data_IF_859751995001
#
_entry.id   IF_859751995001
#
_cell.length_a   1.000
_cell.length_b   1.000
_cell.length_c   1.000
_cell.angle_alpha   90.00
_cell.angle_beta   90.00
_cell.angle_gamma   90.00
#
_symmetry.space_group_name_H-M   'P 1'
#
loop_
_entity.id
_entity.type
_entity.pdbx_description
1 polymer ?
#
# COMPACT_ATOMS: atom_id res chain seq x y z
N UNK A 1 -0.73 24.87 17.89
CA UNK A 1 -0.85 23.82 18.90
C UNK A 1 -1.87 23.84 19.43
N UNK A 2 -2.83 23.10 19.53
CA UNK A 2 -3.91 23.10 20.67
C UNK A 2 -3.49 22.81 21.76
N UNK A 3 -3.84 23.25 22.94
CA UNK A 3 -3.54 23.34 24.39
C UNK A 3 -3.89 21.74 24.82
N UNK A 4 -2.73 21.06 25.03
CA UNK A 4 -2.75 19.47 25.82
C UNK A 4 -2.96 18.31 24.61
N UNK A 5 -2.45 18.45 23.29
CA UNK A 5 -2.27 18.01 22.04
C UNK A 5 -0.37 17.51 22.24
N UNK A 6 -0.56 16.31 22.42
CA UNK A 6 1.24 16.04 21.93
C UNK A 6 1.54 15.76 20.76
N UNK A 7 1.71 16.72 19.89
CA UNK A 7 2.89 16.82 18.82
C UNK A 7 3.57 15.58 18.70
N UNK A 8 2.98 14.22 18.39
CA UNK A 8 4.19 13.29 17.99
C UNK A 8 4.74 13.61 16.40
N UNK A 9 5.90 14.88 16.20
CA UNK A 9 6.44 14.65 15.11
C UNK A 9 7.55 13.97 15.17
N UNK A 10 7.05 12.71 13.54
CA UNK A 10 7.63 11.70 13.43
C UNK A 10 8.94 12.53 12.60
N UNK A 11 9.77 13.09 13.44
CA UNK A 11 10.42 14.45 12.82
C UNK A 11 10.34 15.32 13.32
N UNK A 12 10.76 16.25 14.41
CA UNK A 12 10.85 17.69 15.03
C UNK A 12 10.34 18.01 15.86
N UNK A 13 11.54 18.96 16.23
CA UNK A 13 10.67 20.18 17.59
C UNK A 13 11.10 21.34 17.39
N UNK A 14 10.54 22.12 17.71
CA UNK A 14 10.67 23.70 17.07
C UNK A 14 11.57 24.52 17.21
N UNK A 15 12.15 25.64 16.53
CA UNK A 15 13.22 26.57 16.35
C UNK A 15 13.77 27.13 17.84
N UNK A 16 14.94 27.32 17.92
CA UNK A 16 15.35 27.76 19.18
C UNK A 16 14.82 29.36 19.13
N UNK A 17 14.78 29.93 19.81
CA UNK A 17 13.78 31.54 20.18
C UNK A 17 14.57 32.09 19.69
N UNK A 18 13.87 32.71 18.28
CA UNK A 18 14.53 33.82 17.34
C UNK A 18 15.06 33.45 16.37
N UNK A 19 15.06 32.43 15.64
CA UNK A 19 15.34 32.00 14.37
C UNK A 19 14.54 32.18 13.33
N UNK A 20 14.33 32.99 12.62
CA UNK A 20 13.69 33.08 11.33
C UNK A 20 14.17 32.29 10.11
N UNK A 21 13.79 30.92 9.82
CA UNK A 21 14.58 30.16 8.63
C UNK A 21 14.04 28.34 9.05
N UNK A 22 14.03 27.80 8.31
CA UNK A 22 14.31 26.04 8.36
C UNK A 22 15.91 25.78 8.30
N UNK A 23 16.37 25.61 9.10
CA UNK A 23 17.75 24.33 9.01
C UNK A 23 17.03 23.63 8.48
N UNK A 24 17.60 23.13 7.24
CA UNK A 24 17.94 21.38 6.74
C UNK A 24 18.59 20.60 8.15
N UNK A 25 17.43 20.14 8.43
CA UNK A 25 18.19 18.37 9.23
C UNK A 25 17.93 17.09 8.19
N UNK A 26 19.03 16.32 9.03
CA UNK A 26 19.46 15.31 8.32
C UNK A 26 18.25 14.13 8.69
N UNK A 27 18.48 12.80 8.16
CA UNK A 27 17.72 11.79 9.12
C UNK A 27 18.31 11.84 10.11
N UNK A 28 19.80 12.00 10.77
CA UNK A 28 20.03 12.15 12.17
C UNK A 28 19.07 12.34 13.44
N UNK A 29 18.22 13.18 13.30
CA UNK A 29 17.46 13.89 14.17
C UNK A 29 15.97 12.86 14.41
N UNK A 30 15.72 11.85 13.47
CA UNK A 30 14.37 10.79 13.58
C UNK A 30 14.80 9.54 13.97
N UNK A 31 15.86 9.17 14.15
CA UNK A 31 16.55 7.56 14.87
C UNK A 31 17.35 7.55 15.96
N UNK A 32 17.00 8.61 17.27
CA UNK A 32 17.72 8.80 18.43
C UNK A 32 19.42 8.16 18.52
N UNK A 33 19.94 8.01 16.98
CA UNK A 33 21.32 7.56 17.38
C UNK A 33 21.91 7.27 16.30
N UNK A 34 21.49 9.12 15.70
CA UNK A 34 22.24 9.34 13.77
C UNK A 34 21.80 8.68 12.72
N UNK A 35 22.19 8.97 11.59
CA UNK A 35 21.57 8.17 10.62
C UNK A 35 22.03 6.56 10.55
N UNK A 36 21.27 5.74 10.82
CA UNK A 36 21.83 3.74 10.54
C UNK A 36 21.02 3.97 9.00
N UNK A 37 22.04 3.72 8.21
CA UNK A 37 21.69 3.17 7.05
C UNK A 37 22.53 2.41 6.38
N UNK A 38 21.94 0.95 6.71
CA UNK A 38 22.31 -0.16 7.04
C UNK A 38 21.78 -0.93 5.59
N UNK A 39 21.49 -0.05 4.74
CA UNK A 39 21.14 -0.94 3.34
C UNK A 39 21.78 -1.49 2.73
N UNK A 40 23.28 -1.47 2.87
CA UNK A 40 23.72 -1.84 2.48
C UNK A 40 25.07 -2.55 3.71
N UNK A 41 25.22 -1.98 4.65
CA UNK A 41 25.63 -2.98 5.70
C UNK A 41 25.82 -3.19 6.86
N UNK A 42 25.06 -4.85 6.94
CA UNK A 42 24.26 -5.18 7.83
C UNK A 42 25.16 -5.41 9.30
N UNK A 43 26.14 -5.15 9.28
CA UNK A 43 27.11 -5.01 10.74
C UNK A 43 26.83 -3.73 11.52
N UNK A 44 25.99 -2.81 10.78
CA UNK A 44 25.65 -1.54 11.80
C UNK A 44 24.94 -2.11 13.02
N UNK A 45 24.68 -1.01 13.95
CA UNK A 45 24.33 -1.16 15.21
C UNK A 45 22.58 -0.36 14.25
N UNK A 46 21.92 -1.55 15.00
CA UNK A 46 20.57 -1.38 14.66
C UNK A 46 20.00 0.31 15.18
N UNK A 47 19.36 0.72 14.52
CA UNK A 47 18.61 2.13 15.60
C UNK A 47 17.91 2.16 16.45
N UNK A 48 18.08 2.44 17.75
CA UNK A 48 16.97 2.31 19.12
C UNK A 48 17.53 1.05 19.29
N UNK A 49 18.54 0.29 18.90
CA UNK A 49 19.50 -0.69 20.30
C UNK A 49 20.45 -0.36 21.08
N UNK A 50 20.28 -0.22 22.41
CA UNK A 50 21.19 -0.27 23.06
C UNK A 50 22.18 -1.35 23.51
N UNK A 51 23.15 -1.22 23.33
CA UNK A 51 24.12 -1.96 23.17
C UNK A 51 24.75 -2.78 24.34
N UNK A 52 24.79 -1.70 25.52
CA UNK A 52 24.82 -1.44 26.83
C UNK A 52 24.47 -2.67 27.49
N UNK A 53 22.82 -2.68 27.18
CA UNK A 53 21.66 -2.94 28.12
C UNK A 53 21.05 -4.34 27.11
N UNK A 54 21.56 -4.21 25.99
CA UNK A 54 20.66 -5.88 25.05
C UNK A 54 19.71 -5.06 24.89
N UNK A 55 18.86 -4.47 25.34
CA UNK A 55 17.32 -3.54 24.74
C UNK A 55 17.13 -2.61 23.52
N UNK A 56 15.82 -2.32 23.10
CA UNK A 56 15.77 -1.30 22.24
C UNK A 56 14.80 -0.62 23.35
N UNK A 57 14.80 0.41 23.11
CA UNK A 57 14.29 1.84 23.45
C UNK A 57 12.66 1.44 22.99
N UNK A 58 12.08 2.21 24.44
CA UNK A 58 10.57 2.06 24.51
C UNK A 58 10.14 3.31 23.40
N UNK A 59 8.73 2.08 22.92
CA UNK A 59 8.12 3.01 21.34
C UNK A 59 9.14 2.88 20.31
N UNK A 60 9.82 2.37 19.95
CA UNK A 60 11.34 2.53 19.14
C UNK A 60 10.66 2.01 17.43
N UNK A 61 10.16 2.97 16.27
CA UNK A 61 10.09 2.74 14.80
C UNK A 61 11.39 2.04 14.25
N UNK A 62 11.24 1.26 13.40
CA UNK A 62 12.74 0.71 13.17
C UNK A 62 13.29 1.59 11.86
N UNK A 63 13.85 2.14 11.81
CA UNK A 63 14.69 3.16 10.39
C UNK A 63 16.37 2.83 10.16
N UNK A 64 16.46 1.11 10.53
CA UNK A 64 17.70 0.84 9.98
C UNK A 64 17.99 1.13 8.38
N UNK A 65 16.98 1.46 7.47
CA UNK A 65 17.50 1.56 5.83
C UNK A 65 16.79 3.23 5.55
N UNK A 66 17.63 3.49 4.19
CA UNK A 66 16.53 4.65 3.81
C UNK A 66 15.29 4.58 2.95
N UNK A 67 14.14 3.33 3.71
CA UNK A 67 13.07 3.12 3.26
C UNK A 67 12.36 2.25 4.68
N UNK A 68 10.94 2.21 4.03
CA UNK A 68 10.08 1.48 4.89
C UNK A 68 10.05 2.05 6.76
N UNK A 69 10.37 3.26 7.04
CA UNK A 69 10.71 3.84 7.91
C UNK A 69 8.91 4.25 8.61
N UNK A 70 7.65 4.28 7.46
CA UNK A 70 6.77 4.35 8.12
C UNK A 70 5.59 4.62 6.28
N UNK A 71 4.80 4.99 6.74
CA UNK A 71 3.42 4.52 5.63
C UNK A 71 2.60 5.92 5.91
N UNK A 72 1.34 5.61 6.51
CA UNK A 72 -0.18 6.39 6.56
C UNK A 72 -0.44 6.44 7.85
N UNK A 73 -1.65 7.22 8.03
CA UNK A 73 -2.21 7.17 9.19
C UNK A 73 -3.70 7.79 8.69
N UNK A 74 -4.48 6.91 9.16
CA UNK A 74 -6.19 6.78 9.32
C UNK A 74 -6.63 6.60 10.43
N UNK A 75 -7.70 7.74 10.78
CA UNK A 75 -8.94 7.51 11.25
C UNK A 75 -9.90 6.45 11.04
N UNK A 76 -10.04 5.44 12.00
CA UNK A 76 -10.84 4.35 12.03
C UNK A 76 -12.19 4.68 11.86
N UNK A 77 -13.23 3.85 11.55
CA UNK A 77 -14.85 4.41 11.97
C UNK A 77 -15.18 3.77 13.65
N UNK A 78 -14.29 3.42 14.31
CA UNK A 78 -13.86 3.79 15.88
C UNK A 78 -13.96 4.95 16.28
N UNK A 79 -12.81 5.27 15.75
CA UNK A 79 -12.64 6.80 16.31
C UNK A 79 -11.33 7.12 16.42
N UNK A 80 -10.52 5.74 16.41
CA UNK A 80 -9.09 5.34 16.86
C UNK A 80 -8.20 6.14 15.61
N UNK A 81 -6.89 6.16 15.58
CA UNK A 81 -5.45 6.19 14.89
C UNK A 81 -5.22 4.84 14.42
N UNK A 82 -5.13 4.76 13.69
CA UNK A 82 -4.38 3.81 12.79
C UNK A 82 -3.17 4.71 11.99
N UNK A 83 -2.24 3.69 12.01
CA UNK A 83 -0.55 4.04 11.61
C UNK A 83 -0.25 2.83 11.29
N UNK A 84 0.61 2.76 9.95
CA UNK A 84 1.22 2.07 9.49
C UNK A 84 2.41 1.90 9.40
N UNK A 85 3.13 1.18 10.18
CA UNK A 85 4.86 0.99 9.97
C UNK A 85 4.99 0.05 9.14
N UNK A 86 6.70 0.52 8.12
CA UNK A 86 7.28 -1.02 7.32
C UNK A 86 8.48 -1.45 8.35
N UNK A 87 9.01 -2.49 7.55
CA UNK A 87 9.58 -3.01 8.42
C UNK A 87 11.38 -2.27 8.61
N UNK A 88 11.77 -1.23 8.39
CA UNK A 88 12.54 -0.74 8.33
C UNK A 88 14.39 -1.10 8.04
N UNK A 89 14.32 -1.92 7.39
CA UNK A 89 14.95 -2.48 6.94
C UNK A 89 15.32 -2.34 5.45
N UNK A 90 16.45 -3.50 5.05
CA UNK A 90 17.24 -3.35 3.83
C UNK A 90 16.01 -3.61 2.39
N UNK A 91 15.99 -3.04 1.94
CA UNK A 91 15.32 -3.21 0.53
C UNK A 91 16.25 -3.99 -1.00
N UNK A 92 17.40 -3.93 -0.90
CA UNK A 92 18.25 -4.47 -1.83
C UNK A 92 18.77 -5.60 -1.61
N UNK A 93 18.87 -6.06 -0.44
CA UNK A 93 18.99 -7.78 -0.08
C UNK A 93 18.47 -8.69 1.12
N UNK A 94 18.00 -9.24 1.24
CA UNK A 94 17.92 -10.29 2.62
C UNK A 94 18.11 -9.65 3.69
N UNK A 95 17.73 -9.06 4.95
CA UNK A 95 17.91 -8.43 6.00
C UNK A 95 17.69 -9.46 6.99
N UNK A 96 18.22 -10.26 7.86
CA UNK A 96 17.87 -10.91 8.90
C UNK A 96 16.87 -10.08 9.96
N UNK A 97 17.26 -8.98 10.09
CA UNK A 97 16.58 -8.20 11.15
C UNK A 97 14.59 -7.98 10.26
N UNK A 98 15.00 -8.36 9.46
CA UNK A 98 13.42 -8.32 8.94
C UNK A 98 12.03 -9.14 9.58
N UNK A 99 13.07 -10.01 10.79
CA UNK A 99 11.65 -11.22 11.30
C UNK A 99 11.92 -10.39 12.96
N UNK A 100 12.12 -9.55 12.78
CA UNK A 100 11.35 -8.58 13.77
C UNK A 100 10.14 -7.97 13.31
N UNK A 101 9.53 -8.20 12.18
CA UNK A 101 8.04 -7.75 12.12
C UNK A 101 7.11 -8.51 12.67
N UNK A 102 7.46 -9.83 13.22
CA UNK A 102 7.13 -11.14 13.73
C UNK A 102 7.02 -10.93 15.35
N UNK A 103 7.55 -10.31 15.88
CA UNK A 103 7.76 -9.72 17.36
C UNK A 103 6.15 -8.80 17.26
N UNK A 104 5.71 -9.43 18.69
CA UNK A 104 4.29 -8.09 18.61
C UNK A 104 5.15 -6.82 19.56
N UNK A 105 6.23 -6.93 20.39
CA UNK A 105 6.98 -6.32 21.11
C UNK A 105 7.75 -5.50 20.38
N UNK A 106 7.99 -5.20 19.29
CA UNK A 106 8.53 -4.57 17.73
C UNK A 106 7.11 -3.60 17.14
N UNK A 107 7.51 -2.31 17.09
CA UNK A 107 6.51 -1.46 16.49
C UNK A 107 7.14 -1.47 14.78
N UNK A 108 7.96 -2.04 14.47
CA UNK A 108 8.18 -2.65 12.96
C UNK A 108 7.26 -3.58 11.90
N UNK A 109 6.92 -3.40 11.17
CA UNK A 109 6.11 -4.05 10.13
C UNK A 109 4.83 -4.17 11.02
N UNK A 110 4.20 -3.24 11.43
CA UNK A 110 3.04 -3.24 11.95
C UNK A 110 1.96 -2.19 11.59
N UNK A 111 0.61 -2.56 11.45
CA UNK A 111 -0.41 -1.24 11.75
C UNK A 111 -0.50 -1.42 13.33
N UNK A 112 -0.48 -0.40 13.71
CA UNK A 112 -0.86 0.43 15.50
C UNK A 112 -2.71 1.07 15.11
N UNK A 113 -2.31 0.63 16.34
CA UNK A 113 -4.28 1.00 16.61
C UNK A 113 -4.12 1.87 17.83
N UNK A 114 -3.83 3.38 17.94
CA UNK A 114 -4.10 4.11 19.21
C UNK A 114 -5.28 5.04 19.72
N UNK A 115 -5.13 5.68 20.66
CA UNK A 115 -5.93 6.39 20.99
C UNK A 115 -5.25 7.52 20.55
N UNK A 116 -5.70 8.43 20.13
CA UNK A 116 -5.15 9.45 19.45
C UNK A 116 -4.85 11.00 20.28
N UNK A 117 -5.46 10.70 21.26
CA UNK A 117 -5.15 11.78 22.17
C UNK A 117 -3.78 11.51 23.01
N UNK A 118 -4.06 10.25 23.72
CA UNK A 118 -2.50 9.77 24.20
C UNK A 118 -1.80 9.27 23.59
N UNK A 119 -2.16 8.48 22.82
CA UNK A 119 -0.65 7.40 21.76
C UNK A 119 -1.07 6.39 22.64
N UNK A 120 -1.71 5.91 23.65
CA UNK A 120 -1.61 4.65 24.33
C UNK A 120 -2.29 3.58 23.72
N UNK A 121 -2.16 2.43 23.09
CA UNK A 121 -2.97 1.48 22.94
C UNK A 121 -4.06 0.68 23.53
N UNK A 122 -5.38 0.59 22.79
CA UNK A 122 -6.75 0.57 23.74
C UNK A 122 -7.00 -0.83 23.75
N UNK A 123 -7.83 -0.98 24.94
CA UNK A 123 -7.52 -2.35 26.27
C UNK A 123 -8.65 -3.08 25.40
N UNK A 124 -8.99 -2.96 24.24
CA UNK A 124 -9.90 -4.53 23.22
C UNK A 124 -8.29 -4.85 22.17
N UNK A 125 -7.42 -4.06 22.39
CA UNK A 125 -6.34 -4.39 21.03
C UNK A 125 -6.13 -5.87 21.09
N UNK A 126 -6.05 -6.76 19.70
CA UNK A 126 -5.92 -8.13 19.44
C UNK A 126 -4.52 -8.59 20.51
N UNK A 127 -3.49 -8.23 21.04
CA UNK A 127 -2.72 -8.62 22.03
C UNK A 127 -2.48 -8.21 23.52
N UNK A 128 -3.54 -7.16 23.56
CA UNK A 128 -3.89 -6.91 25.16
C UNK A 128 -4.14 -7.87 26.28
N UNK A 129 -3.78 -8.16 26.83
CA UNK A 129 -3.72 -8.94 28.17
C UNK A 129 -4.77 -8.10 29.49
N UNK A 130 -5.67 -8.55 29.95
CA UNK A 130 -6.11 -8.34 31.21
C UNK A 130 -5.13 -8.07 32.26
N UNK A 131 -4.60 -6.18 32.64
CA UNK A 131 -3.42 -5.98 33.09
C UNK A 131 -2.43 -5.29 32.47
N UNK A 132 -1.95 -5.62 31.43
CA UNK A 132 -0.97 -4.99 30.65
C UNK A 132 -1.54 -3.45 30.88
N UNK A 133 0.00 -3.12 31.03
CA UNK A 133 0.50 -1.75 30.31
C UNK A 133 0.13 -1.15 29.10
N UNK A 134 -0.98 -0.46 28.61
CA UNK A 134 -1.22 -0.04 27.28
C UNK A 134 -0.28 1.27 26.89
N UNK A 135 0.57 1.45 27.21
CA UNK A 135 1.84 2.10 26.93
C UNK A 135 2.35 1.46 26.29
N UNK A 136 2.86 -0.15 26.74
CA UNK A 136 3.76 -0.91 26.03
C UNK A 136 3.31 -1.36 24.66
N UNK A 137 4.66 -1.62 23.86
CA UNK A 137 4.69 -2.11 22.49
C UNK A 137 3.11 -2.80 21.58
N UNK A 138 3.16 -3.89 23.02
CA UNK A 138 2.47 -4.93 21.77
C UNK A 138 0.91 -4.22 22.57
N UNK A 139 0.50 -3.66 23.24
CA UNK A 139 -0.67 -3.00 23.01
C UNK A 139 -1.33 -2.07 22.07
N UNK A 140 -0.28 -1.76 21.39
CA UNK A 140 -0.45 -1.10 20.18
C UNK A 140 -0.79 -1.55 19.03
N UNK A 141 -0.28 -2.64 19.04
CA UNK A 141 -0.31 -3.73 17.72
C UNK A 141 -1.54 -3.83 17.45
N UNK A 142 -2.50 -4.10 16.06
CA UNK A 142 -3.15 -4.20 15.32
C UNK A 142 -3.15 -5.14 14.58
N UNK A 143 -2.58 -5.20 13.42
CA UNK A 143 -1.84 -6.04 12.91
C UNK A 143 -0.50 -6.63 12.25
N UNK A 144 0.40 -7.27 12.28
CA UNK A 144 1.49 -7.20 12.07
C UNK A 144 2.27 -8.60 10.63
N UNK A 145 3.39 -8.30 10.37
CA UNK A 145 3.89 -9.18 9.31
C UNK A 145 4.03 -8.30 8.38
N UNK A 146 4.10 -7.61 8.19
CA UNK A 146 3.99 -5.99 7.28
C UNK A 146 5.29 -5.91 6.16
N UNK A 147 5.53 -5.46 5.56
CA UNK A 147 7.04 -5.24 4.86
C UNK A 147 6.83 -3.52 4.86
N UNK A 148 6.08 -2.69 3.71
CA UNK A 148 5.70 -2.00 3.64
C UNK A 148 4.85 -0.85 3.39
N UNK A 149 3.59 -1.33 4.30
CA UNK A 149 2.83 -0.48 4.11
C UNK A 149 2.39 0.86 3.78
N UNK A 150 2.52 1.47 3.11
CA UNK A 150 2.95 2.82 2.69
C UNK A 150 1.24 3.64 2.84
N UNK A 151 0.36 2.87 2.24
CA UNK A 151 -1.15 3.98 2.52
C UNK A 151 -1.93 2.84 3.23
N UNK A 152 -2.74 3.49 3.61
CA UNK A 152 -3.91 2.83 4.38
C UNK A 152 -5.26 3.53 4.17
N UNK A 153 -6.31 2.54 4.21
CA UNK A 153 -8.03 3.35 4.30
C UNK A 153 -8.53 2.59 4.43
N UNK A 154 -10.04 3.02 4.66
CA UNK A 154 -10.91 1.74 5.05
C UNK A 154 -12.28 1.83 3.81
N UNK A 155 -12.91 0.93 3.62
CA UNK A 155 -13.63 0.17 3.00
C UNK A 155 -15.28 0.88 3.59
N UNK A 156 -16.32 0.76 3.22
CA UNK A 156 -17.50 1.65 3.65
C UNK A 156 -18.10 0.63 5.06
N UNK A 157 -17.65 -0.66 4.75
CA UNK A 157 -18.24 -1.08 5.48
C UNK A 157 -16.98 -1.25 7.17
N UNK A 158 -16.05 -0.72 7.08
CA UNK A 158 -15.14 -0.75 7.75
C UNK A 158 -14.15 -1.41 8.15
N UNK A 159 -13.52 -2.44 7.19
CA UNK A 159 -12.59 -2.97 6.51
C UNK A 159 -11.12 -2.16 5.98
N UNK A 160 -10.04 -2.23 6.87
CA UNK A 160 -9.23 -2.04 6.77
C UNK A 160 -8.02 -2.31 5.57
N UNK A 161 -8.10 -1.34 4.23
CA UNK A 161 -6.84 -1.70 3.48
C UNK A 161 -5.79 -1.56 3.41
N UNK A 162 -4.60 -1.28 2.68
CA UNK A 162 -3.51 -1.00 2.74
C UNK A 162 -2.58 -1.81 1.79
N UNK A 163 -1.85 -0.65 0.96
CA UNK A 163 -0.72 -1.16 -0.13
C UNK A 163 0.68 -1.29 0.47
N UNK A 164 0.50 -2.81 0.47
CA UNK A 164 2.01 -3.37 0.90
C UNK A 164 2.81 -3.57 -0.06
N UNK A 165 3.94 -2.59 -0.11
CA UNK A 165 4.88 -2.53 -1.52
C UNK A 165 6.02 -3.88 -0.74
N UNK A 166 5.22 -5.03 -1.83
CA UNK A 166 6.63 -6.62 -1.39
C UNK A 166 7.97 -6.09 -1.75
N UNK A 167 8.97 -6.73 -1.90
CA UNK A 167 9.88 -7.11 -2.41
C UNK A 167 10.50 -7.24 -3.65
N UNK A 168 10.61 -8.19 -4.03
CA UNK A 168 11.51 -8.48 -5.30
C UNK A 168 10.08 -9.45 -6.36
N UNK A 169 9.35 -10.07 -5.84
CA UNK A 169 8.35 -10.95 -6.54
C UNK A 169 6.81 -10.21 -6.51
N UNK A 170 6.52 -9.82 -5.77
CA UNK A 170 4.93 -9.48 -5.47
C UNK A 170 4.47 -8.37 -4.97
N UNK A 171 3.88 -6.98 -5.27
CA UNK A 171 3.26 -6.43 -4.71
C UNK A 171 1.72 -6.52 -3.67
N UNK A 172 1.12 -6.77 -3.07
CA UNK A 172 0.07 -6.89 -2.37
C UNK A 172 -0.89 -5.71 -1.69
N UNK A 173 -1.94 -5.67 -2.09
CA UNK A 173 -3.21 -5.40 -1.42
C UNK A 173 -3.62 -6.03 -0.19
N UNK A 174 -3.43 -5.69 0.75
CA UNK A 174 -3.71 -6.35 2.72
C UNK A 174 -5.43 -5.49 2.71
N UNK A 175 -5.59 -7.01 3.53
CA UNK A 175 -6.99 -6.56 4.31
C UNK A 175 -7.33 -7.98 5.32
N UNK A 176 -7.20 -7.53 6.43
CA UNK A 176 -7.49 -8.33 7.75
C UNK A 176 -8.09 -7.86 8.88
N UNK A 177 -8.37 -9.26 9.57
CA UNK A 177 -8.96 -8.33 11.05
C UNK A 177 -8.25 -8.42 12.02
N UNK A 178 -8.53 -7.61 13.31
CA UNK A 178 -7.63 -7.42 14.29
C UNK A 178 -6.93 -8.70 14.66
N UNK A 179 -5.48 -8.57 14.66
CA UNK A 179 -4.46 -9.59 15.17
C UNK A 179 -3.78 -10.31 13.88
N UNK A 180 -4.29 -9.92 12.42
CA UNK A 180 -3.96 -10.56 11.40
C UNK A 180 -2.29 -10.16 11.41
N UNK A 181 -2.06 -11.48 10.83
CA UNK A 181 -0.58 -11.71 10.60
C UNK A 181 -0.50 -12.33 8.94
N UNK A 182 0.50 -10.94 8.13
CA UNK A 182 0.54 -11.26 6.90
C UNK A 182 1.91 -11.91 6.34
N UNK A 183 2.77 -12.49 7.56
CA UNK A 183 3.44 -13.18 7.06
C UNK A 183 4.73 -12.64 6.70
N UNK A 184 5.03 -11.67 6.33
CA UNK A 184 6.31 -10.84 5.80
C UNK A 184 7.43 -11.31 7.28
N UNK A 185 8.93 -11.64 6.84
CA UNK A 185 9.26 -11.71 5.91
C UNK A 185 9.50 -13.51 5.38
N UNK A 186 8.83 -14.09 6.00
CA UNK A 186 8.97 -15.59 5.54
C UNK A 186 7.76 -15.59 4.37
N UNK A 187 6.93 -15.35 4.06
CA UNK A 187 5.55 -14.92 3.57
C UNK A 187 5.79 -13.65 2.13
N UNK A 188 5.68 -13.92 1.19
CA UNK A 188 5.45 -12.93 -0.24
C UNK A 188 5.03 -13.43 -1.08
N UNK A 189 3.39 -12.97 -0.99
CA UNK A 189 2.74 -12.76 -2.34
C UNK A 189 2.01 -14.67 -2.35
N UNK A 190 1.34 -15.00 -3.81
CA UNK A 190 0.58 -15.91 -3.57
C UNK A 190 -1.05 -15.12 -3.44
N UNK A 191 -1.51 -14.91 -4.67
CA UNK A 191 -3.18 -14.81 -5.20
C UNK A 191 -4.01 -15.88 -4.60
N UNK A 192 -5.12 -15.67 -4.55
CA UNK A 192 -6.38 -16.49 -4.34
C UNK A 192 -5.76 -17.19 -2.67
N UNK A 193 -5.09 -16.64 -1.46
CA UNK A 193 -5.14 -17.41 -0.75
C UNK A 193 -3.86 -18.25 -0.90
N UNK A 194 -3.01 -18.47 -1.73
CA UNK A 194 -1.89 -19.06 -1.49
C UNK A 194 -0.55 -18.32 -0.68
N UNK A 195 0.23 -19.49 -0.06
CA UNK A 195 1.08 -18.36 0.63
C UNK A 195 2.37 -18.96 -0.12
N UNK A 196 3.08 -18.19 -0.50
CA UNK A 196 4.57 -18.28 -1.37
C UNK A 196 5.64 -18.25 -0.44
N UNK A 197 6.77 -18.78 0.24
CA UNK A 197 7.95 -18.51 0.55
C UNK A 197 8.62 -17.45 0.27
N UNK A 198 9.34 -16.46 0.98
CA UNK A 198 10.00 -15.94 0.41
C UNK A 198 10.97 -15.98 -0.05
N UNK A 199 11.76 -15.78 -1.20
CA UNK A 199 12.78 -16.51 -1.92
C UNK A 199 14.08 -15.24 -1.27
N UNK A 200 14.98 -16.65 -0.04
CA UNK A 200 16.41 -15.80 0.46
C UNK A 200 16.01 -15.49 1.92
N UNK A 201 14.84 -15.72 2.44
CA UNK A 201 14.07 -15.81 4.17
C UNK A 201 13.85 -16.91 4.20
N UNK A 202 14.23 -18.16 3.75
CA UNK A 202 13.15 -19.63 3.74
C UNK A 202 14.37 -20.38 4.46
N UNK A 203 15.39 -20.08 4.53
CA UNK A 203 16.50 -20.33 5.38
C UNK A 203 16.84 -19.33 6.23
N UNK A 204 16.32 -18.33 6.69
CA UNK A 204 16.82 -18.06 8.36
C UNK A 204 17.12 -18.89 9.74
N UNK A 205 18.28 -18.80 10.26
CA UNK A 205 18.29 -18.98 11.60
C UNK A 205 17.59 -18.59 12.24
N UNK A 206 17.20 -18.75 13.65
CA UNK A 206 17.08 -18.54 15.09
C UNK A 206 17.64 -17.16 15.21
N UNK A 207 16.36 -16.22 15.69
CA UNK A 207 17.39 -14.68 16.22
C UNK A 207 16.69 -14.68 17.73
N UNK A 208 17.63 -14.84 18.62
CA UNK A 208 17.55 -14.88 20.13
C UNK A 208 17.12 -13.20 20.42
N UNK A 209 18.21 -12.52 19.95
CA UNK A 209 18.15 -10.63 19.61
C UNK A 209 16.35 -11.02 19.59
N UNK A 210 15.68 -10.39 18.33
CA UNK A 210 14.46 -9.94 18.03
C UNK A 210 13.30 -11.40 18.63
N UNK A 211 13.48 -12.39 19.69
CA UNK A 211 12.91 -12.78 19.84
C UNK A 211 11.88 -13.77 18.47
N UNK A 212 12.50 -14.01 17.66
CA UNK A 212 12.64 -14.78 15.89
C UNK A 212 12.45 -16.52 16.29
N UNK A 213 11.61 -16.95 15.48
CA UNK A 213 12.47 -19.01 15.65
C UNK A 213 13.00 -18.35 14.02
N UNK A 214 13.94 -19.54 13.41
CA UNK A 214 14.19 -19.58 12.44
C UNK A 214 12.89 -20.02 11.65
N UNK A 215 13.42 -19.73 10.21
CA UNK A 215 12.66 -20.20 9.01
C UNK A 215 11.78 -21.46 9.18
N UNK A 216 12.58 -22.23 8.98
CA UNK A 216 11.96 -23.79 9.32
C UNK A 216 10.91 -23.96 10.29
N UNK A 217 11.01 -23.22 11.91
CA UNK A 217 10.20 -23.60 12.96
C UNK A 217 9.10 -22.88 12.83
N UNK A 218 9.29 -21.36 12.11
CA UNK A 218 8.03 -20.51 11.02
C UNK A 218 7.28 -21.15 10.75
N UNK A 219 8.02 -21.90 9.46
CA UNK A 219 6.84 -23.20 8.75
C UNK A 219 6.41 -23.91 9.61
N UNK A 220 6.91 -24.64 10.37
CA UNK A 220 6.25 -25.85 10.90
C UNK A 220 5.12 -25.26 11.71
N UNK A 221 5.20 -24.30 12.49
CA UNK A 221 4.11 -23.62 12.98
C UNK A 221 2.87 -23.11 12.28
N UNK A 222 3.29 -22.30 11.16
CA UNK A 222 2.14 -22.61 9.65
C UNK A 222 1.43 -23.75 9.84
N UNK A 223 2.36 -24.79 9.19
CA UNK A 223 1.59 -25.84 8.79
C UNK A 223 0.64 -26.65 9.94
N UNK A 224 1.48 -26.63 11.51
CA UNK A 224 0.12 -27.26 12.16
C UNK A 224 -0.95 -26.52 12.57
N UNK A 225 -0.93 -24.88 12.01
CA UNK A 225 -2.05 -23.97 12.79
C UNK A 225 -1.54 -23.24 14.00
N UNK A 226 -0.35 -23.65 14.58
CA UNK A 226 0.35 -22.36 15.94
C UNK A 226 0.10 -21.17 15.38
N UNK A 227 0.47 -20.82 13.91
CA UNK A 227 0.47 -19.47 13.65
C UNK A 227 -0.43 -19.72 12.37
N UNK A 228 -1.17 -18.47 12.48
CA UNK A 228 -2.16 -18.16 11.11
C UNK A 228 -1.80 -16.81 10.63
N UNK A 229 -1.35 -17.37 9.47
CA UNK A 229 -1.21 -16.82 7.96
C UNK A 229 -2.65 -15.59 7.57
N UNK A 230 -2.71 -14.61 7.37
CA UNK A 230 -4.00 -13.75 6.30
C UNK A 230 -3.42 -13.93 5.06
N UNK A 231 -3.64 -14.43 3.83
CA UNK A 231 -3.61 -14.09 2.64
C UNK A 231 -3.82 -12.89 2.16
N UNK A 232 -2.45 -12.04 1.56
CA UNK A 232 -3.28 -10.84 0.82
C UNK A 232 -4.47 -10.85 -0.40
N UNK A 233 -5.08 -9.87 0.11
CA UNK A 233 -6.47 -9.40 -0.36
C UNK A 233 -6.08 -9.72 -1.89
N UNK A 234 -5.24 -9.20 -2.27
CA UNK A 234 -5.15 -9.15 -3.93
C UNK A 234 -3.19 -9.02 -3.80
N UNK A 235 -2.83 -10.10 -4.76
CA UNK A 235 -1.53 -9.87 -4.64
C UNK A 235 -0.87 -9.59 -6.54
N UNK A 236 -0.21 -8.78 -7.07
CA UNK A 236 0.27 -8.76 -7.85
C UNK A 236 1.76 -9.27 -8.72
N UNK A 237 1.76 -9.95 -9.40
CA UNK A 237 3.08 -10.26 -9.80
C UNK A 237 4.45 -8.95 -10.39
N UNK A 238 5.35 -9.58 -10.58
CA UNK A 238 6.65 -8.57 -10.83
C UNK A 238 7.27 -9.11 -12.26
N UNK A 239 6.68 -10.10 -12.46
CA UNK A 239 6.84 -11.27 -13.78
C UNK A 239 5.62 -11.27 -14.99
N UNK A 240 5.97 -10.09 -15.83
CA UNK A 240 5.07 -10.09 -17.09
C UNK A 240 4.19 -11.16 -16.98
N UNK A 241 5.33 -12.23 -17.26
CA UNK A 241 4.91 -13.34 -17.80
C UNK A 241 3.62 -14.42 -16.98
N UNK A 242 3.54 -14.06 -15.81
CA UNK A 242 2.86 -14.54 -14.23
C UNK A 242 1.49 -14.20 -14.97
N UNK A 243 0.21 -15.51 -14.98
CA UNK A 243 -1.28 -14.98 -14.76
C UNK A 243 -1.79 -13.99 -13.82
N UNK A 244 -2.52 -13.00 -14.27
CA UNK A 244 -3.14 -11.91 -13.75
C UNK A 244 -2.80 -10.75 -14.01
N UNK A 245 -2.81 -9.63 -12.78
CA UNK A 245 -2.37 -8.69 -13.33
C UNK A 245 -0.71 -7.94 -12.61
N UNK A 246 0.04 -7.47 -13.06
CA UNK A 246 1.33 -7.17 -12.45
C UNK A 246 1.45 -5.74 -12.40
N UNK A 247 2.09 -5.41 -11.07
CA UNK A 247 2.87 -4.31 -10.90
C UNK A 247 3.89 -4.25 -10.43
N UNK A 248 4.74 -3.29 -10.51
CA UNK A 248 6.39 -2.99 -9.87
C UNK A 248 6.43 -2.56 -8.78
N UNK A 249 5.45 -1.49 -8.02
CA UNK A 249 5.64 -0.86 -7.10
C UNK A 249 3.78 -0.13 -6.61
N UNK A 250 3.54 -0.96 -5.74
CA UNK A 250 2.01 -0.33 -5.35
C UNK A 250 1.91 0.51 -4.26
N UNK A 251 1.21 1.90 -4.46
CA UNK A 251 0.55 2.33 -3.36
C UNK A 251 -0.67 3.32 -3.97
N UNK A 252 -1.85 4.00 -3.06
CA UNK A 252 -2.49 4.68 -2.57
C UNK A 252 -3.95 4.79 -2.51
N UNK A 253 -3.84 3.63 -1.71
CA UNK A 253 -4.84 2.93 -1.03
C UNK A 253 -5.69 3.55 0.26
N UNK A 254 -5.80 4.78 -0.36
CA UNK A 254 -6.06 5.49 1.10
C UNK A 254 -7.68 5.95 1.35
N UNK A 255 -8.51 5.61 0.54
CA UNK A 255 -10.28 5.66 1.11
C UNK A 255 -10.73 4.75 -0.27
N UNK A 256 -12.04 4.25 0.05
CA UNK A 256 -12.86 3.60 -0.60
C UNK A 256 -13.37 4.64 -1.46
N UNK A 257 -13.92 4.35 -2.54
CA UNK A 257 -15.17 5.49 -3.17
C UNK A 257 -16.61 5.60 -2.33
N UNK A 258 -16.80 6.38 -2.04
CA UNK A 258 -18.52 5.84 -1.37
C UNK A 258 -19.20 6.84 -1.62
N UNK A 259 -18.69 7.62 -3.04
CA UNK A 259 -19.47 8.80 -3.33
C UNK A 259 -20.79 8.19 -4.45
N UNK A 260 -21.71 9.32 -5.41
CA UNK A 260 -22.33 8.83 -6.09
C UNK A 260 -22.13 9.43 -7.40
N UNK A 261 -20.99 10.27 -7.64
CA UNK A 261 -20.74 10.96 -8.70
C UNK A 261 -20.19 10.19 -10.13
N UNK A 262 -19.77 9.46 -9.77
CA UNK A 262 -19.20 7.81 -10.20
C UNK A 262 -19.80 6.63 -10.62
N UNK A 263 -19.84 6.28 -11.67
CA UNK A 263 -20.95 5.05 -12.06
C UNK A 263 -21.06 3.88 -10.72
N UNK A 264 -22.17 3.50 -10.79
CA UNK A 264 -22.16 2.87 -9.25
C UNK A 264 -21.42 1.92 -9.29
N UNK A 265 -21.01 1.20 -10.19
CA UNK A 265 -19.89 0.13 -10.16
C UNK A 265 -18.41 0.57 -9.58
N UNK A 266 -18.08 1.76 -9.16
CA UNK A 266 -16.87 2.55 -8.18
C UNK A 266 -17.24 2.31 -7.16
N UNK A 267 -18.22 2.26 -6.57
CA UNK A 267 -19.10 2.34 -4.79
C UNK A 267 -17.98 1.55 -4.17
N UNK A 268 -17.56 1.53 -2.66
CA UNK A 268 -16.89 0.75 -2.49
C UNK A 268 -15.56 -0.15 -3.43
N UNK A 269 -14.99 0.76 -4.48
CA UNK A 269 -13.61 0.51 -5.04
C UNK A 269 -12.66 1.47 -4.29
N UNK A 270 -11.85 0.46 -3.97
CA UNK A 270 -10.11 1.12 -3.44
C UNK A 270 -9.24 1.63 -5.05
N UNK A 271 -9.10 2.76 -4.54
CA UNK A 271 -8.09 3.37 -5.89
C UNK A 271 -6.48 3.22 -5.21
N UNK A 272 -5.74 2.66 -6.68
CA UNK A 272 -4.54 2.31 -6.11
C UNK A 272 -3.05 2.70 -7.84
N UNK A 273 -1.86 3.20 -6.95
CA UNK A 273 -1.39 3.03 -8.44
C UNK A 273 0.22 1.91 -8.49
N UNK A 274 0.59 1.64 -9.86
CA UNK A 274 1.71 0.86 -9.67
C UNK A 274 2.76 2.43 -10.39
N UNK A 275 3.79 2.93 -9.26
CA UNK A 275 4.29 3.95 -8.93
C UNK A 275 5.42 3.79 -10.76
N UNK A 276 5.69 2.75 -10.62
CA UNK A 276 7.02 2.27 -11.65
C UNK A 276 6.41 2.63 -13.34
N UNK A 277 5.00 2.33 -13.20
CA UNK A 277 4.27 2.33 -14.42
C UNK A 277 3.84 3.42 -14.59
N UNK A 278 3.34 3.87 -13.36
CA UNK A 278 2.17 5.41 -13.57
C UNK A 278 0.75 4.58 -13.53
N UNK A 279 0.51 3.40 -13.76
CA UNK A 279 -0.62 2.69 -14.25
C UNK A 279 -1.71 2.54 -12.58
N UNK A 280 -2.55 3.54 -12.86
CA UNK A 280 -3.73 3.49 -12.41
C UNK A 280 -4.48 2.68 -12.58
N UNK A 281 -5.04 2.00 -11.08
CA UNK A 281 -5.61 0.90 -10.76
C UNK A 281 -7.16 1.22 -9.88
N UNK A 282 -8.36 0.05 -10.22
CA UNK A 282 -9.34 0.09 -9.05
C UNK A 282 -9.56 -1.55 -9.07
N UNK A 283 -9.45 -1.47 -7.70
CA UNK A 283 -10.00 -2.91 -6.63
C UNK A 283 -11.20 -2.45 -5.90
N UNK A 284 -12.11 -4.05 -6.35
CA UNK A 284 -13.42 -3.61 -5.38
C UNK A 284 -13.18 -4.40 -4.18
N UNK A 285 -13.59 -3.51 -3.07
CA UNK A 285 -13.18 -4.39 -1.60
C UNK A 285 -14.42 -4.63 -1.17
N UNK A 286 -15.15 -5.27 -2.13
CA UNK A 286 -16.42 -6.75 -1.95
C UNK A 286 -15.93 -7.80 -2.68
N UNK A 287 -14.86 -7.92 -3.70
CA UNK A 287 -14.75 -8.50 -4.89
C UNK A 287 -13.37 -8.66 -4.84
N UNK A 288 -12.50 -9.89 -4.39
CA UNK A 288 -11.30 -9.56 -4.52
C UNK A 288 -10.61 -9.84 -5.89
N UNK A 289 -11.46 -10.60 -6.99
CA UNK A 289 -11.26 -10.83 -8.51
C UNK A 289 -10.98 -9.42 -8.79
N UNK A 290 -12.05 -8.49 -8.93
CA UNK A 290 -12.53 -7.58 -9.84
C UNK A 290 -11.38 -6.12 -9.59
N UNK A 291 -10.70 -6.09 -10.15
CA UNK A 291 -9.78 -5.22 -10.35
C UNK A 291 -9.36 -4.57 -12.21
N UNK A 292 -9.82 -3.28 -11.93
CA UNK A 292 -9.48 -2.73 -13.36
C UNK A 292 -8.44 -2.16 -13.71
N UNK A 293 -7.99 -1.91 -14.83
CA UNK A 293 -6.90 -0.85 -15.47
C UNK A 293 -7.65 0.51 -15.12
N UNK A 294 -7.54 1.45 -14.71
CA UNK A 294 -8.32 2.89 -14.98
C UNK A 294 -7.82 4.01 -16.10
N UNK A 295 -6.33 4.21 -16.10
CA UNK A 295 -5.46 5.30 -17.08
C UNK A 295 -4.18 4.87 -16.02
N UNK A 296 -3.02 5.16 -17.22
CA UNK A 296 -1.82 5.66 -17.08
C UNK A 296 -1.56 6.89 -16.83
N UNK A 297 -1.13 7.44 -16.24
CA UNK A 297 -0.43 9.00 -15.94
C UNK A 297 0.98 8.52 -15.89
N UNK A 298 1.27 9.91 -16.41
CA UNK A 298 2.67 10.88 -16.63
C UNK A 298 3.23 11.37 -15.48
N UNK A 299 2.70 11.94 -14.14
CA UNK A 299 2.53 12.27 -13.37
C UNK A 299 2.32 11.75 -12.23
N UNK A 300 2.30 10.30 -12.16
CA UNK A 300 2.61 9.23 -10.84
C UNK A 300 1.70 9.57 -10.00
N UNK A 301 0.27 9.14 -9.71
CA UNK A 301 -0.18 9.67 -8.33
C UNK A 301 0.15 9.02 -7.25
N UNK A 302 0.15 9.15 -6.07
CA UNK A 302 1.27 8.80 -5.06
C UNK A 302 0.00 8.65 -3.80
N UNK A 303 -1.03 9.32 -3.78
CA UNK A 303 -2.39 9.53 -2.98
C UNK A 303 -3.70 9.19 -3.42
N UNK A 304 -4.79 9.35 -2.82
CA UNK A 304 -6.06 9.37 -3.38
C UNK A 304 -6.90 9.42 -2.33
N UNK A 305 -7.99 10.91 -2.33
CA UNK A 305 -8.82 11.21 -1.21
C UNK A 305 -10.05 11.75 -1.67
N UNK A 306 -11.61 10.89 -1.39
CA UNK A 306 -12.98 11.96 -1.59
C UNK A 306 -13.08 13.15 -1.14
N UNK A 307 -13.12 13.29 -2.11
CA UNK A 307 -13.74 15.56 -1.07
C UNK A 307 -14.77 15.47 -0.95
N UNK A 308 -15.39 16.62 -0.42
CA UNK A 308 -16.73 16.82 0.14
C UNK A 308 -17.80 16.64 -1.12
N UNK A 309 -17.32 17.58 -2.72
CA UNK A 309 -17.99 17.71 -3.45
C UNK A 309 -18.41 15.97 -4.28
N UNK A 310 -17.90 14.99 -3.61
CA UNK A 310 -17.71 13.56 -4.08
C UNK A 310 -16.90 12.99 -5.22
N UNK A 311 -16.06 14.26 -5.53
CA UNK A 311 -14.99 13.13 -6.53
C UNK A 311 -13.67 12.99 -6.19
N UNK A 312 -13.16 12.15 -6.23
CA UNK A 312 -11.70 11.93 -6.10
C UNK A 312 -10.71 12.61 -6.41
N UNK A 313 -9.75 12.84 -5.46
CA UNK A 313 -8.47 13.55 -5.59
C UNK A 313 -7.41 13.07 -5.50
N UNK A 314 -6.15 13.45 -6.46
CA UNK A 314 -5.06 12.37 -6.23
C UNK A 314 -3.83 13.44 -6.31
N UNK A 315 -3.24 12.91 -5.59
CA UNK A 315 -2.01 13.93 -5.00
C UNK A 315 -0.98 13.19 -6.47
N UNK A 316 -0.20 13.46 -6.86
CA UNK A 316 0.42 13.14 -7.66
C UNK A 316 2.20 13.73 -7.57
N UNK A 317 3.48 12.75 -7.97
CA UNK A 317 4.64 12.85 -7.15
C UNK A 317 5.36 14.46 -8.54
N UNK A 318 4.16 14.16 -9.38
CA UNK A 318 4.89 15.77 -10.04
C UNK A 318 4.67 16.95 -9.20
N UNK A 319 4.13 16.62 -8.24
CA UNK A 319 3.64 18.12 -7.30
C UNK A 319 2.30 18.77 -7.53
N UNK A 320 1.25 17.74 -8.35
CA UNK A 320 0.33 18.19 -8.37
C UNK A 320 -0.91 18.01 -7.69
N UNK A 321 -2.15 18.04 -7.20
CA UNK A 321 -3.25 17.82 -7.00
C UNK A 321 -3.95 18.30 -7.78
N UNK A 322 -5.17 16.75 -8.52
CA UNK A 322 -5.72 16.66 -9.91
C UNK A 322 -7.41 16.08 -9.05
N UNK A 323 -8.02 16.35 -9.56
CA UNK A 323 -9.26 16.10 -9.28
C UNK A 323 -9.60 14.92 -10.62
N UNK A 324 -10.26 13.49 -10.09
CA UNK A 324 -10.93 12.30 -11.23
C UNK A 324 -11.98 12.52 -11.65
N UNK A 325 -12.03 12.49 -12.91
CA UNK A 325 -13.44 12.48 -13.34
C UNK A 325 -14.04 11.62 -13.91
N UNK A 326 -14.75 10.26 -13.31
CA UNK A 326 -14.96 9.28 -14.28
C UNK A 326 -16.71 9.45 -14.64
N UNK A 327 -16.65 9.10 -16.22
CA UNK A 327 -18.00 9.26 -16.58
C UNK A 327 -18.89 7.71 -17.03
N UNK A 328 -20.09 7.19 -17.29
CA UNK A 328 -20.07 5.87 -17.83
C UNK A 328 -19.99 6.27 -19.25
N UNK A 329 -19.71 5.16 -19.86
CA UNK A 329 -19.02 4.73 -21.04
C UNK A 329 -20.03 3.53 -21.59
N UNK A 330 -20.39 4.07 -23.06
CA UNK A 330 -20.67 2.92 -23.95
C UNK A 330 -20.01 2.60 -24.45
N UNK A 331 -20.13 1.71 -24.82
CA UNK A 331 -18.71 0.68 -25.22
C UNK A 331 -18.18 0.44 -26.33
N UNK A 332 -17.34 0.00 -27.20
CA UNK A 332 -16.23 1.00 -27.88
C UNK A 332 -15.87 0.17 -29.50
N UNK A 333 -14.97 1.21 -29.71
CA UNK A 333 -13.46 0.52 -29.95
C UNK A 333 -12.32 1.64 -29.72
N UNK A 334 -11.29 0.98 -29.06
CA UNK A 334 -10.03 1.29 -29.12
C UNK A 334 -9.83 2.31 -27.63
N UNK A 335 -8.46 2.26 -26.75
CA UNK A 335 -7.88 2.40 -25.76
C UNK A 335 -7.70 4.17 -25.49
N UNK A 336 -8.39 4.51 -25.34
CA UNK A 336 -8.69 6.44 -24.71
C UNK A 336 -9.82 6.95 -24.16
N UNK A 337 -9.81 7.40 -23.20
CA UNK A 337 -8.99 7.25 -22.38
C UNK A 337 -9.33 7.91 -20.86
N UNK A 338 -9.75 7.63 -19.39
CA UNK A 338 -10.21 8.14 -18.86
C UNK A 338 -8.91 9.54 -18.15
N UNK A 339 -9.21 10.67 -18.57
CA UNK A 339 -8.05 11.65 -18.58
C UNK A 339 -8.70 12.60 -17.34
N UNK A 340 -7.43 12.69 -16.28
CA UNK A 340 -7.88 14.00 -15.28
C UNK A 340 -8.14 14.81 -16.05
N UNK A 341 -9.61 15.60 -15.74
CA UNK A 341 -9.87 16.83 -15.57
C UNK A 341 -9.85 18.35 -14.89
N UNK A 342 -8.76 18.50 -15.25
CA UNK A 342 -8.27 19.55 -14.16
C UNK A 342 -7.08 19.49 -12.84
N UNK A 343 -6.29 20.03 -13.19
CA UNK A 343 -5.28 20.25 -11.99
C UNK A 343 -4.96 21.55 -11.22
N UNK A 344 -4.30 21.54 -10.27
CA UNK A 344 -4.07 22.47 -8.80
C UNK A 344 -2.72 22.19 -8.89
N UNK A 345 -2.10 23.50 -8.88
CA UNK A 345 -0.75 23.42 -7.74
C UNK A 345 -1.08 24.10 -6.59
N UNK A 346 0.03 23.86 -5.67
CA UNK A 346 0.25 24.17 -4.33
C UNK A 346 1.08 25.08 -4.15
N UNK A 347 1.22 26.49 -4.42
CA UNK A 347 1.79 27.27 -3.72
C UNK A 347 1.54 28.27 -2.52
N UNK A 348 2.41 28.41 -1.81
CA UNK A 348 1.95 29.37 -0.49
C UNK A 348 1.23 28.69 -0.02
N UNK A 349 0.92 27.38 0.32
CA UNK A 349 -0.06 26.59 1.14
C UNK A 349 -1.34 27.47 0.52
N UNK A 350 -1.86 27.84 -0.64
CA UNK A 350 -2.61 28.27 -1.52
C UNK A 350 -3.19 27.29 -2.61
N UNK A 351 -4.43 26.32 -2.12
CA UNK A 351 -5.00 25.67 -3.55
C UNK A 351 -5.26 26.08 -4.49
N UNK A 352 -4.90 26.21 -5.60
CA UNK A 352 -5.73 26.70 -6.99
C UNK A 352 -5.89 26.15 -8.20
N UNK A 353 -7.41 25.88 -7.94
CA UNK A 353 -7.67 25.31 -9.66
C UNK A 353 -7.17 25.76 -10.85
N UNK A 354 -6.71 25.17 -11.56
CA UNK A 354 -6.40 25.85 -12.67
C UNK A 354 -7.63 25.36 -13.72
N UNK A 355 -8.30 26.24 -14.30
CA UNK A 355 -9.07 25.36 -15.13
C UNK A 355 -8.47 25.15 -16.55
N UNK A 356 -7.84 23.75 -16.93
CA UNK A 356 -7.65 23.50 -18.17
C UNK A 356 -9.00 23.28 -19.24
N UNK A 357 -8.95 24.16 -20.17
CA UNK A 357 -9.61 24.32 -20.99
C UNK A 357 -10.77 22.60 -21.76
N UNK A 358 -11.70 23.16 -21.90
CA UNK A 358 -12.67 21.63 -22.87
C UNK A 358 -11.87 21.36 -23.79
N UNK A 359 -11.95 20.19 -24.34
CA UNK A 359 -12.25 19.58 -25.41
C UNK A 359 -13.73 19.03 -26.05
N UNK A 360 -14.97 19.98 -26.62
CA UNK A 360 -15.82 18.93 -27.31
C UNK A 360 -15.36 18.74 -29.00
N UNK A 361 -15.61 17.18 -29.12
CA UNK A 361 -15.72 17.03 -30.84
C UNK A 361 -16.98 16.20 -30.92
N UNK A 362 -17.92 17.37 -31.26
CA UNK A 362 -19.01 16.76 -32.34
C UNK A 362 -18.38 16.34 -33.26
N UNK A 363 -18.41 14.95 -34.06
CA UNK A 363 -19.41 15.32 -35.63
C UNK A 363 -20.17 14.24 -35.60
N UNK A 364 -21.49 14.32 -36.49
CA UNK A 364 -22.02 13.26 -36.53
C UNK A 364 -21.91 13.10 -38.06
N UNK A 365 -22.38 11.90 -38.64
CA UNK A 365 -22.71 11.42 -40.15
C UNK A 365 -21.93 10.40 -41.09
N UNK A 366 -22.18 8.94 -40.97
CA UNK A 366 -23.64 8.71 -41.93
C UNK A 366 -24.27 7.03 -42.02
N UNK A 367 -24.81 7.28 -42.24
CA UNK A 367 -25.54 6.03 -41.79
C UNK A 367 -25.24 4.63 -43.47
N UNK A 368 -25.68 3.32 -42.80
CA UNK A 368 -25.80 2.10 -43.96
C UNK A 368 -25.23 2.01 -45.13
N UNK A 369 -25.14 0.38 -45.39
CA UNK A 369 -25.77 -0.32 -45.95
C UNK A 369 -24.63 -2.35 -46.04
N UNK A 370 -26.35 -2.85 -45.30
CA UNK A 370 -26.08 -3.88 -45.27
C UNK A 370 -26.96 -4.16 -46.85
N UNK A 371 -26.03 -5.06 -47.31
CA UNK A 371 -26.97 -6.36 -48.43
C UNK A 371 -25.55 -7.82 -48.28
N UNK A 372 -25.34 -8.63 -48.06
CA UNK A 372 -26.71 -9.74 -48.27
C UNK A 372 -26.09 -10.40 -49.39
N UNK A 373 -25.98 -12.10 -49.40
CA UNK A 373 -25.40 -13.31 -49.64
C UNK A 373 -26.06 -13.44 -51.50
N UNK A 374 -25.37 -13.75 -51.89
CA UNK A 374 -25.32 -14.65 -53.11
C UNK A 374 -24.73 -16.15 -52.88
N UNK A 375 -25.55 -16.89 -53.09
CA UNK A 375 -25.04 -18.27 -53.55
C UNK A 375 -24.83 -18.46 -54.84
N UNK A 376 -23.68 -19.35 -55.45
CA UNK A 376 -23.42 -20.07 -56.37
C UNK A 376 -22.75 -21.21 -56.00
N UNK A 377 -23.16 -22.64 -56.23
CA UNK A 377 -22.88 -23.71 -56.45
C UNK A 377 -22.55 -24.18 -58.09
N UNK A 378 -21.48 -24.88 -58.57
CA UNK A 378 -21.48 -25.69 -59.09
C UNK A 378 -20.07 -26.42 -59.88
N UNK A 379 -19.88 -27.49 -59.51
CA UNK A 379 -19.36 -28.64 -60.57
C UNK A 379 -17.48 -28.66 -61.02
N UNK A 380 -16.71 -29.28 -60.45
CA UNK A 380 -15.59 -29.99 -61.26
C UNK A 380 -15.62 -31.26 -60.78
N UNK A 381 -16.19 -32.10 -61.83
CA UNK A 381 -15.89 -33.48 -62.00
C UNK A 381 -14.65 -33.80 -62.34
N UNK A 382 -13.88 -35.18 -62.01
CA UNK A 382 -12.36 -35.74 -62.30
C UNK A 382 -12.97 -35.84 -64.00
N UNK A 383 -10.99 -35.83 -64.15
CA UNK A 383 -10.65 -36.50 -65.14
C UNK A 383 -9.48 -36.97 -65.41
N UNK A 384 -9.03 -38.22 -65.16
CA UNK A 384 -7.66 -39.05 -65.59
C UNK A 384 -7.86 -39.01 -66.74
N UNK A 385 -6.51 -38.50 -66.76
CA UNK A 385 -5.87 -39.61 -68.39
C UNK A 385 -4.42 -39.25 -68.62
N UNK A 386 -3.54 -40.18 -68.50
CA UNK A 386 -1.81 -40.82 -68.68
C UNK A 386 -1.85 -40.00 -70.19
N UNK A 387 -0.63 -39.46 -70.19
CA UNK A 387 1.33 -39.65 -71.20
C UNK A 387 2.60 -39.15 -70.44
#
# INVERSE_FOLDING_TARGET
>A
AVPNSEVILLGGAPAAPGGTGLTPRTLQDISGAGVVDSTSNFSQAESGFNAQTGQYVDNYIKVDSLSHAGGSMAFGPDGALYVSIGDGTSFNATDPRSVSVQNINSLSGKILRIDPLTGLGLSDNPFVKPGDDLNANHAKVYQLGLRNPFSIGFAEDGRLFMANTGWFSWEEIESGHAGANFGWPYFEGGDNGVLLKTPGYDALPADAARNAPSAAAFYAAVANGTIKITPAYRAFSHDPGAPGFQAGAIVGVDAAYTGSRYPAEFRNDIFFTDVNAGTVFVADANNRSDVKFLYRSTTVPIAFKQGPDGYMYVANMAGTITRLLIESKNPPPSDSLLSPKGSATVANNVFTLTRSTYQCRQMLGIASRSAARRSHGSSFKNRSATS
#
